data_IF_503627595949
#
_entry.id   IF_503627595949
#
_cell.length_a   1.000
_cell.length_b   1.000
_cell.length_c   1.000
_cell.angle_alpha   90.00
_cell.angle_beta   90.00
_cell.angle_gamma   90.00
#
_symmetry.space_group_name_H-M   'P 1'
#
loop_
_entity.id
_entity.type
_entity.pdbx_description
1 polymer ?
#
# COMPACT_ATOMS: atom_id res chain seq x y z
N UNK A 1 26.68 5.05 30.72
CA UNK A 1 26.47 4.18 29.84
C UNK A 1 27.31 3.77 29.12
N UNK A 2 27.78 2.02 29.40
CA UNK A 2 28.90 1.56 28.76
C UNK A 2 28.17 -0.09 28.43
N UNK A 3 26.72 -0.25 28.86
CA UNK A 3 26.40 -0.70 28.13
C UNK A 3 24.72 -0.66 27.71
N UNK A 4 24.56 -1.03 26.78
CA UNK A 4 23.47 -1.10 25.58
C UNK A 4 22.45 -2.00 25.36
N UNK A 5 21.11 -1.46 26.17
CA UNK A 5 20.03 -2.49 26.40
C UNK A 5 19.05 -2.72 24.99
N UNK A 6 18.80 -3.81 24.35
CA UNK A 6 18.09 -3.97 23.09
C UNK A 6 16.78 -3.20 23.52
N UNK A 7 15.77 -2.96 22.35
CA UNK A 7 14.17 -2.45 22.57
C UNK A 7 13.68 -4.27 22.67
N UNK A 8 12.79 -4.68 22.69
CA UNK A 8 11.52 -5.48 22.40
C UNK A 8 11.60 -5.25 21.03
N UNK A 9 11.26 -6.67 20.49
CA UNK A 9 10.60 -6.89 19.10
C UNK A 9 9.64 -7.92 18.97
N UNK A 10 9.00 -7.36 18.19
CA UNK A 10 8.15 -5.86 17.61
C UNK A 10 8.37 -4.62 18.73
N UNK A 11 8.61 -3.62 18.13
CA UNK A 11 8.67 -2.44 19.12
C UNK A 11 7.66 -1.45 18.54
N UNK A 12 6.70 -0.48 19.05
CA UNK A 12 5.66 0.79 18.93
C UNK A 12 6.04 1.23 19.86
N UNK A 13 5.86 2.73 19.06
CA UNK A 13 5.62 3.84 19.85
C UNK A 13 4.45 4.60 19.73
N UNK A 14 3.37 4.63 20.70
CA UNK A 14 2.45 5.47 20.32
C UNK A 14 2.74 6.61 20.85
N UNK A 15 3.12 7.78 20.69
CA UNK A 15 2.59 9.43 21.50
C UNK A 15 0.78 9.96 20.93
N UNK A 16 0.49 10.78 22.44
CA UNK A 16 -0.14 11.22 22.00
C UNK A 16 0.13 12.67 22.29
N UNK A 17 -0.81 13.61 21.70
CA UNK A 17 -0.71 15.33 22.06
C UNK A 17 -1.96 15.64 22.10
N UNK A 18 -1.78 16.30 23.27
CA UNK A 18 -3.36 17.07 23.75
C UNK A 18 -3.11 18.92 23.49
N UNK A 19 -4.09 18.77 22.25
CA UNK A 19 -3.68 20.68 21.39
C UNK A 19 -3.91 21.70 22.45
N UNK A 20 -4.76 21.16 23.67
CA UNK A 20 -5.32 22.16 24.83
C UNK A 20 -4.26 22.77 25.72
N UNK A 21 -3.06 21.85 26.11
CA UNK A 21 -2.08 21.80 27.09
C UNK A 21 -0.81 22.50 26.49
N UNK A 22 -0.69 23.97 26.42
CA UNK A 22 0.32 24.93 26.36
C UNK A 22 1.47 25.49 27.33
N UNK A 23 0.95 24.98 29.12
CA UNK A 23 1.76 24.95 30.05
C UNK A 23 2.75 23.72 30.23
N UNK A 24 3.65 24.13 29.90
CA UNK A 24 5.06 23.13 30.38
C UNK A 24 5.33 21.70 29.41
N UNK A 25 4.19 21.62 28.29
CA UNK A 25 5.02 20.98 26.87
C UNK A 25 5.64 21.58 25.67
N UNK A 26 7.09 21.13 25.36
CA UNK A 26 7.78 22.18 24.55
C UNK A 26 7.38 20.95 23.25
N UNK A 27 6.61 21.93 22.22
CA UNK A 27 6.79 21.29 21.10
C UNK A 27 7.72 20.55 20.78
N UNK A 28 7.57 19.12 19.95
CA UNK A 28 8.44 18.50 19.51
C UNK A 28 8.92 19.33 18.30
N UNK A 29 10.66 19.01 18.24
CA UNK A 29 11.26 20.02 16.83
C UNK A 29 10.58 19.17 15.90
N UNK A 30 10.63 19.76 14.70
CA UNK A 30 9.59 18.73 12.94
C UNK A 30 11.05 18.03 12.92
N UNK A 31 12.11 17.40 13.03
CA UNK A 31 12.75 16.30 13.15
C UNK A 31 12.65 15.62 13.91
N UNK A 32 12.66 15.73 15.05
CA UNK A 32 11.74 14.79 15.69
C UNK A 32 10.36 14.14 15.59
N UNK A 33 9.19 15.30 14.91
CA UNK A 33 7.94 14.46 14.38
C UNK A 33 8.33 13.95 13.26
N UNK A 34 8.67 14.06 11.98
CA UNK A 34 9.27 13.08 11.10
C UNK A 34 9.70 12.04 11.57
N UNK A 35 9.98 11.51 12.41
CA UNK A 35 10.35 10.21 12.79
C UNK A 35 8.97 9.33 13.13
N UNK A 36 7.79 9.83 13.27
CA UNK A 36 6.29 8.87 13.44
C UNK A 36 6.03 9.18 11.71
N UNK A 37 5.77 7.82 11.23
CA UNK A 37 4.86 7.18 10.35
C UNK A 37 4.02 8.25 10.02
N UNK A 38 2.87 8.03 11.20
CA UNK A 38 1.81 8.60 10.99
C UNK A 38 1.00 9.85 11.68
N UNK A 39 0.44 10.50 11.63
CA UNK A 39 -0.17 11.34 12.45
C UNK A 39 -1.92 10.95 12.34
N UNK A 40 -2.30 10.92 13.20
CA UNK A 40 -3.92 10.45 12.93
C UNK A 40 -4.44 11.24 13.99
N UNK A 41 -5.60 12.66 13.06
CA UNK A 41 -6.26 13.07 14.02
C UNK A 41 -7.52 12.54 14.52
N UNK A 42 -7.77 12.94 15.85
CA UNK A 42 -8.88 11.66 16.68
C UNK A 42 -9.93 13.00 17.08
N UNK A 43 -11.26 12.92 16.50
CA UNK A 43 -12.06 13.92 16.86
C UNK A 43 -13.02 13.26 18.03
N UNK A 44 -14.34 13.76 18.33
CA UNK A 44 -15.15 13.32 19.43
C UNK A 44 -15.52 12.31 18.64
N UNK A 45 -16.30 10.88 18.82
CA UNK A 45 -17.09 10.03 18.11
C UNK A 45 -18.97 10.86 18.13
N UNK A 46 -19.28 10.51 17.40
CA UNK A 46 -20.65 10.71 16.96
C UNK A 46 -21.40 9.94 18.40
N UNK A 47 -22.70 10.77 18.66
CA UNK A 47 -23.60 10.56 20.12
C UNK A 47 -23.79 9.25 19.76
N UNK A 48 -24.01 8.48 18.68
CA UNK A 48 -24.58 6.51 18.69
C UNK A 48 -23.28 6.05 18.88
N UNK A 49 -21.68 6.47 18.56
CA UNK A 49 -21.09 5.70 18.92
C UNK A 49 -20.52 6.02 20.30
N UNK A 50 -20.40 7.15 20.88
CA UNK A 50 -20.14 7.58 22.30
C UNK A 50 -21.27 6.53 23.47
N UNK A 51 -22.58 6.41 23.07
CA UNK A 51 -23.36 6.16 23.46
C UNK A 51 -23.08 4.10 23.82
N UNK A 52 -22.93 3.41 22.81
CA UNK A 52 -21.83 2.22 22.35
C UNK A 52 -20.87 2.25 23.47
N UNK A 53 -20.04 3.06 23.38
CA UNK A 53 -18.62 3.18 24.19
C UNK A 53 -19.34 3.60 25.75
N UNK A 54 -20.30 4.54 26.41
CA UNK A 54 -20.75 4.09 27.58
C UNK A 54 -21.25 3.21 28.22
N UNK A 55 -22.16 2.72 27.35
CA UNK A 55 -22.94 1.42 27.30
C UNK A 55 -21.53 -0.07 27.92
N UNK A 56 -20.71 -0.01 26.90
CA UNK A 56 -19.15 -1.04 26.53
C UNK A 56 -19.05 -0.86 28.99
N UNK A 57 -18.73 0.51 28.93
CA UNK A 57 -17.76 0.60 29.60
C UNK A 57 -18.09 0.49 31.11
N UNK A 58 -20.01 0.90 31.52
CA UNK A 58 -20.80 0.06 32.56
C UNK A 58 -20.99 -1.12 32.58
N UNK A 59 -20.89 -1.81 31.50
CA UNK A 59 -21.54 -3.32 31.66
C UNK A 59 -20.20 -4.14 32.19
N UNK A 60 -20.26 -5.45 32.51
CA UNK A 60 -19.16 -6.27 33.06
C UNK A 60 -18.44 -6.11 32.10
N UNK A 61 -16.76 -6.90 32.85
CA UNK A 61 -15.58 -6.59 31.88
C UNK A 61 -15.76 -7.93 30.96
N UNK A 62 -15.17 -7.69 29.36
CA UNK A 62 -15.03 -8.36 28.46
C UNK A 62 -14.11 -9.69 28.55
N UNK A 63 -14.06 -10.64 28.93
CA UNK A 63 -12.66 -11.92 28.45
C UNK A 63 -12.46 -11.64 27.58
N UNK A 64 -10.91 -11.08 27.39
CA UNK A 64 -10.57 -10.82 25.82
C UNK A 64 -9.96 -12.50 25.81
N UNK A 65 -9.98 -12.74 24.53
CA UNK A 65 -8.86 -13.73 24.25
C UNK A 65 -7.66 -13.29 23.24
N UNK A 66 -6.64 -14.09 23.44
CA UNK A 66 -5.60 -13.63 22.93
C UNK A 66 -5.52 -14.31 21.83
N UNK A 67 -5.67 -13.51 20.75
CA UNK A 67 -5.49 -13.85 19.59
C UNK A 67 -4.08 -13.99 18.41
N UNK A 68 -3.64 -13.32 18.77
CA UNK A 68 -2.11 -12.81 18.46
C UNK A 68 -0.75 -13.21 19.82
N UNK A 69 0.57 -13.61 19.16
CA UNK A 69 1.61 -13.25 20.01
C UNK A 69 2.50 -12.49 18.85
N UNK A 70 3.87 -12.53 19.72
CA UNK A 70 4.55 -11.79 19.12
C UNK A 70 5.71 -12.48 17.51
N UNK A 71 5.43 -13.81 17.62
CA UNK A 71 5.86 -14.40 16.80
C UNK A 71 5.31 -14.10 15.67
N UNK A 72 3.56 -14.54 15.65
CA UNK A 72 2.64 -14.60 14.47
C UNK A 72 2.70 -13.11 13.81
N UNK A 73 3.11 -12.15 14.73
CA UNK A 73 3.30 -10.49 14.67
C UNK A 73 4.33 -10.31 13.34
N UNK A 74 5.35 -10.86 14.01
CA UNK A 74 6.42 -10.86 12.87
C UNK A 74 6.51 -12.01 11.53
N UNK A 75 5.16 -12.75 11.47
CA UNK A 75 4.58 -13.83 10.22
C UNK A 75 4.18 -12.63 9.69
N UNK A 76 3.65 -12.15 9.80
CA UNK A 76 3.01 -10.52 9.16
C UNK A 76 3.44 -9.81 8.44
N UNK A 77 4.21 -9.23 9.88
CA UNK A 77 5.71 -7.91 9.31
C UNK A 77 6.09 -8.66 8.05
N UNK A 78 6.41 -9.90 7.69
CA UNK A 78 7.40 -10.49 6.79
C UNK A 78 6.60 -10.64 5.72
N UNK A 79 5.66 -11.25 5.68
CA UNK A 79 4.16 -11.26 4.78
C UNK A 79 4.11 -10.03 4.35
N UNK A 80 3.68 -8.93 4.90
CA UNK A 80 3.57 -7.33 4.74
C UNK A 80 4.54 -6.71 3.69
N UNK A 81 6.30 -7.09 4.36
CA UNK A 81 7.43 -7.03 3.91
C UNK A 81 7.66 -8.09 2.27
N UNK A 82 6.75 -8.85 1.89
CA UNK A 82 6.40 -9.30 0.20
C UNK A 82 5.71 -8.97 -0.15
N UNK A 83 4.72 -7.88 -0.35
CA UNK A 83 3.63 -7.39 -1.35
C UNK A 83 4.02 -6.22 -2.31
N UNK A 84 3.84 -7.23 -3.43
CA UNK A 84 4.36 -6.21 -4.29
C UNK A 84 4.43 -4.33 -4.62
N UNK A 85 5.27 -4.04 -5.25
CA UNK A 85 5.00 -2.54 -4.94
C UNK A 85 5.50 -2.49 -6.34
N UNK A 86 4.19 -1.45 -7.58
CA UNK A 86 4.51 -1.51 -8.97
C UNK A 86 5.59 -0.07 -8.54
N UNK A 87 7.07 0.08 -9.64
CA UNK A 87 7.66 1.02 -9.46
C UNK A 87 6.85 2.76 -10.41
N UNK A 88 5.37 2.80 -10.73
CA UNK A 88 5.08 3.54 -10.91
C UNK A 88 3.92 4.09 -9.55
N UNK A 89 3.60 3.80 -9.07
CA UNK A 89 2.89 3.49 -7.49
C UNK A 89 4.31 4.13 -6.50
N UNK A 90 5.66 4.08 -6.17
CA UNK A 90 6.97 4.71 -5.88
C UNK A 90 6.95 5.49 -6.69
N UNK A 91 6.97 5.77 -7.41
CA UNK A 91 7.48 7.11 -8.27
C UNK A 91 5.68 7.98 -7.77
N UNK A 92 4.80 7.47 -8.10
CA UNK A 92 3.11 8.43 -7.56
C UNK A 92 3.85 9.22 -5.98
N UNK A 93 4.26 7.90 -5.23
CA UNK A 93 4.35 8.33 -3.13
C UNK A 93 5.90 9.41 -3.59
N UNK A 94 6.49 9.25 -4.27
CA UNK A 94 7.89 10.45 -4.96
C UNK A 94 7.19 11.89 -5.03
N UNK A 95 6.30 11.65 -6.38
CA UNK A 95 5.48 12.83 -6.86
C UNK A 95 4.74 13.16 -6.01
N UNK A 96 4.44 13.04 -5.11
CA UNK A 96 3.52 13.51 -3.94
C UNK A 96 4.45 14.26 -2.80
N UNK A 97 5.41 13.83 -2.32
CA UNK A 97 6.11 14.15 -1.39
C UNK A 97 7.14 15.74 -2.24
N UNK A 98 7.30 15.40 -3.13
CA UNK A 98 8.10 16.41 -4.29
C UNK A 98 7.25 17.88 -4.46
N UNK A 99 5.49 17.24 -4.67
CA UNK A 99 4.25 18.50 -4.62
C UNK A 99 4.61 19.09 -3.39
N UNK A 100 4.70 18.42 -2.07
CA UNK A 100 4.40 19.48 -0.70
C UNK A 100 5.91 20.11 -0.91
N UNK A 101 7.48 20.15 -1.79
CA UNK A 101 8.34 20.63 -1.44
C UNK A 101 8.74 22.17 -3.00
N UNK A 102 7.43 21.81 -4.08
CA UNK A 102 7.50 22.33 -5.01
C UNK A 102 5.77 22.50 -5.67
N UNK A 103 5.44 23.04 -5.17
CA UNK A 103 3.58 22.84 -5.76
C UNK A 103 3.40 23.56 -7.22
N UNK A 104 4.88 24.37 -7.50
CA UNK A 104 4.48 24.65 -8.90
C UNK A 104 4.41 23.68 -9.64
N UNK A 105 4.97 22.31 -9.46
CA UNK A 105 5.56 21.24 -10.52
C UNK A 105 3.82 20.38 -10.93
N UNK A 106 2.86 20.79 -9.85
CA UNK A 106 1.79 20.54 -10.13
C UNK A 106 0.62 21.29 -10.28
N UNK A 107 1.22 22.80 -10.81
CA UNK A 107 0.15 23.66 -10.98
C UNK A 107 -0.58 24.13 -10.16
N UNK A 108 0.21 24.30 -8.70
CA UNK A 108 -0.40 24.73 -7.33
C UNK A 108 0.58 25.77 -6.90
N UNK A 109 0.91 26.92 -8.23
CA UNK A 109 1.92 28.03 -7.68
C UNK A 109 1.30 28.49 -6.55
N UNK A 110 -0.04 28.84 -6.54
CA UNK A 110 -0.59 29.60 -5.15
C UNK A 110 -0.65 29.10 -4.17
N UNK A 111 0.20 28.01 -3.81
CA UNK A 111 0.82 27.51 -2.39
C UNK A 111 2.04 27.52 -2.05
N UNK A 112 3.15 27.96 -3.27
CA UNK A 112 4.28 27.94 -2.79
C UNK A 112 4.72 28.89 -1.28
N UNK A 113 4.08 29.94 -1.77
CA UNK A 113 4.20 30.96 -0.87
C UNK A 113 3.73 30.85 0.70
N UNK A 114 2.99 29.34 1.01
CA UNK A 114 2.29 28.78 2.26
C UNK A 114 2.95 28.30 2.67
N UNK A 115 3.67 27.56 2.35
CA UNK A 115 4.81 26.46 2.81
C UNK A 115 6.20 26.70 2.44
N UNK A 116 6.58 26.69 3.80
CA UNK A 116 7.92 27.23 4.34
C UNK A 116 9.38 26.08 3.84
N UNK A 117 8.84 24.56 4.30
CA UNK A 117 9.02 23.61 4.05
C UNK A 117 8.50 22.16 3.90
N UNK A 118 8.64 21.35 2.44
CA UNK A 118 7.76 20.15 2.40
C UNK A 118 8.10 19.12 2.78
N UNK A 119 7.69 17.88 2.57
CA UNK A 119 7.92 16.66 3.32
C UNK A 119 8.88 16.00 3.13
N UNK A 120 9.73 15.74 3.38
CA UNK A 120 11.31 14.95 3.58
C UNK A 120 11.54 13.46 3.17
N UNK A 121 12.23 12.66 2.57
CA UNK A 121 12.19 11.67 2.13
C UNK A 121 12.16 10.24 2.88
N UNK A 122 11.60 10.93 4.17
CA UNK A 122 10.75 9.67 4.91
C UNK A 122 9.28 9.75 4.76
N UNK A 123 9.01 10.54 3.56
CA UNK A 123 7.37 10.79 3.56
C UNK A 123 7.59 9.65 2.22
N UNK A 124 7.92 9.56 1.33
CA UNK A 124 7.41 8.75 0.10
C UNK A 124 7.88 7.22 1.08
N UNK A 125 9.12 7.41 1.44
CA UNK A 125 8.76 5.52 2.00
C UNK A 125 8.17 5.27 3.18
N UNK A 126 7.79 6.36 3.99
CA UNK A 126 6.11 5.92 4.84
C UNK A 126 5.44 5.49 3.74
N UNK A 127 4.87 6.55 2.99
CA UNK A 127 3.90 6.48 2.10
C UNK A 127 3.47 4.89 1.24
N UNK A 128 5.02 4.57 1.00
CA UNK A 128 4.89 3.30 0.40
C UNK A 128 4.68 2.25 1.50
N UNK A 129 5.16 2.27 2.35
CA UNK A 129 5.35 0.79 3.67
C UNK A 129 4.30 1.11 4.28
N UNK A 130 3.58 2.32 4.56
CA UNK A 130 2.04 2.00 5.01
C UNK A 130 1.34 1.27 3.82
N UNK A 131 1.08 1.63 2.55
CA UNK A 131 0.19 1.45 2.03
C UNK A 131 0.47 0.17 1.39
N UNK A 132 1.62 -0.83 1.59
CA UNK A 132 1.58 -2.45 1.85
C UNK A 132 1.05 -3.01 2.89
N UNK A 133 0.74 -2.53 4.21
CA UNK A 133 0.42 -2.61 5.00
C UNK A 133 -0.88 -2.52 4.97
N UNK A 134 -1.61 -1.67 4.24
CA UNK A 134 -3.20 -1.38 3.92
C UNK A 134 -3.51 -1.95 2.83
N UNK A 135 -2.60 -2.21 1.75
CA UNK A 135 -3.15 -3.50 0.66
C UNK A 135 -3.24 -5.51 1.86
N UNK A 136 -2.29 -5.18 2.42
CA UNK A 136 -1.90 -6.50 2.99
C UNK A 136 -3.10 -6.53 4.22
N UNK A 137 -3.67 -5.76 4.62
CA UNK A 137 -5.09 -5.59 5.49
C UNK A 137 -6.38 -5.68 4.78
N UNK A 138 -6.09 -5.18 3.19
CA UNK A 138 -7.43 -5.30 2.69
C UNK A 138 -6.84 -6.81 1.60
N UNK A 139 -6.56 -7.58 1.93
CA UNK A 139 -6.35 -9.06 1.65
C UNK A 139 -5.74 -8.97 0.56
N UNK A 140 -4.46 -7.87 -0.23
CA UNK A 140 -4.19 -8.01 -1.82
C UNK A 140 -2.50 -8.56 -1.49
N UNK A 141 -1.88 -8.85 -2.56
CA UNK A 141 -0.08 -8.88 -2.20
C UNK A 141 0.15 -7.84 -3.14
N UNK A 142 -0.63 -6.85 -3.53
CA UNK A 142 0.20 -5.96 -4.73
C UNK A 142 -0.68 -4.96 -3.81
N UNK A 143 0.07 -3.73 -4.00
CA UNK A 143 -0.12 -2.02 -3.93
C UNK A 143 -0.69 -1.56 -4.92
N UNK A 144 -1.85 -1.03 -4.36
CA UNK A 144 -2.60 0.07 -5.62
C UNK A 144 -1.87 1.88 -5.20
N UNK A 145 -2.67 2.69 -6.12
CA UNK A 145 -2.18 3.89 -6.07
C UNK A 145 -3.46 4.58 -4.91
N UNK A 146 -4.71 3.78 -4.82
CA UNK A 146 -5.57 4.14 -4.03
C UNK A 146 -4.86 3.76 -2.73
N UNK A 147 -4.17 3.06 -2.41
CA UNK A 147 -3.99 2.90 -0.93
C UNK A 147 -2.67 3.88 -0.60
N UNK A 148 -1.94 4.65 -1.56
CA UNK A 148 -0.68 5.12 -1.17
C UNK A 148 -1.80 7.01 -0.71
N UNK A 149 -2.77 7.19 -1.87
CA UNK A 149 -3.99 8.14 -1.46
C UNK A 149 -4.37 8.38 -0.05
N UNK A 150 -5.33 7.33 0.38
CA UNK A 150 -5.90 7.01 1.36
C UNK A 150 -5.22 7.31 2.24
N UNK A 151 -3.34 7.01 2.27
CA UNK A 151 -2.89 7.53 3.73
C UNK A 151 -1.92 8.89 3.54
N UNK A 152 -2.13 9.56 2.09
CA UNK A 152 -1.62 10.53 2.48
C UNK A 152 -1.10 11.45 3.33
N UNK A 153 -2.70 12.04 3.67
CA UNK A 153 -2.34 13.25 4.96
C UNK A 153 -1.89 12.96 5.65
N UNK A 154 -2.40 11.14 6.37
CA UNK A 154 -1.77 10.83 7.23
C UNK A 154 -0.37 10.79 7.83
N UNK A 155 0.35 10.46 6.51
CA UNK A 155 2.12 10.58 6.37
C UNK A 155 2.18 12.02 6.25
N UNK A 156 1.67 12.91 5.40
CA UNK A 156 2.43 14.30 4.94
C UNK A 156 2.06 15.39 6.14
N UNK A 157 0.73 15.45 6.96
CA UNK A 157 0.52 16.37 7.46
C UNK A 157 0.96 17.21 8.36
N UNK A 158 2.54 16.50 9.25
CA UNK A 158 3.34 16.46 9.95
C UNK A 158 4.47 16.78 9.92
N UNK A 159 4.69 16.55 8.22
CA UNK A 159 5.67 16.85 7.40
C UNK A 159 6.01 18.07 6.64
N UNK A 160 4.88 19.10 6.56
CA UNK A 160 4.78 20.09 5.71
C UNK A 160 5.21 21.22 7.21
N UNK A 161 5.51 22.42 6.56
CA UNK A 161 5.88 23.84 8.06
C UNK A 161 5.05 24.73 6.90
N UNK A 162 3.88 25.24 8.05
CA UNK A 162 3.53 26.08 6.76
C UNK A 162 4.00 27.85 6.97
N UNK A 163 3.84 28.62 6.63
CA UNK A 163 4.12 29.70 6.57
C UNK A 163 4.10 30.85 7.57
N UNK A 164 4.38 31.89 8.02
CA UNK A 164 3.91 32.45 9.18
C UNK A 164 2.66 32.99 8.33
N UNK A 165 2.21 33.62 7.07
CA UNK A 165 1.16 34.01 5.94
C UNK A 165 0.34 32.90 5.94
N UNK A 166 0.33 31.79 6.03
CA UNK A 166 -0.61 30.74 6.07
C UNK A 166 -1.29 30.44 7.52
N UNK A 167 -0.13 30.47 8.35
CA UNK A 167 -0.60 30.48 9.67
C UNK A 167 -1.53 31.96 10.13
N UNK A 168 -1.28 33.39 9.54
CA UNK A 168 -2.40 33.90 9.71
C UNK A 168 -3.47 34.59 8.62
N UNK A 169 -3.48 33.01 7.86
CA UNK A 169 -5.02 32.91 7.26
C UNK A 169 -5.82 31.70 8.39
N UNK A 170 -4.99 31.53 9.20
CA UNK A 170 -5.88 30.27 9.90
C UNK A 170 -5.79 28.80 8.45
N UNK A 171 -5.00 28.70 8.18
CA UNK A 171 -4.92 27.38 7.32
C UNK A 171 -4.20 26.28 7.88
N UNK A 172 -5.11 25.39 7.99
CA UNK A 172 -4.50 23.94 8.40
C UNK A 172 -3.38 23.23 7.24
N UNK A 173 -2.78 22.24 7.74
CA UNK A 173 -2.22 21.39 6.95
C UNK A 173 -3.06 20.71 5.87
N UNK A 174 -4.31 20.44 5.95
CA UNK A 174 -5.04 19.54 5.75
C UNK A 174 -5.55 20.37 4.58
N UNK A 175 -5.26 21.84 4.86
CA UNK A 175 -6.29 22.62 3.76
C UNK A 175 -5.05 22.77 2.93
N UNK A 176 -3.50 22.92 2.79
CA UNK A 176 -2.71 22.92 2.02
C UNK A 176 -2.39 21.65 0.85
N UNK A 177 -2.30 20.19 1.95
CA UNK A 177 -2.36 19.43 1.37
C UNK A 177 -3.78 18.94 0.37
N UNK A 178 -4.29 18.99 0.55
CA UNK A 178 -6.17 18.01 -0.05
C UNK A 178 -5.98 19.05 -1.42
N UNK A 179 -5.43 20.19 -1.53
CA UNK A 179 -5.25 20.65 -3.14
C UNK A 179 -4.11 20.08 -3.62
N UNK A 180 -3.07 20.02 -2.93
CA UNK A 180 -1.74 19.34 -3.36
C UNK A 180 -1.68 17.73 -4.02
N UNK A 181 -2.44 17.22 -3.54
CA UNK A 181 -2.53 15.86 -3.49
C UNK A 181 -3.58 15.35 -4.16
N UNK A 182 -4.67 16.39 -4.66
CA UNK A 182 -5.73 16.04 -5.98
C UNK A 182 -5.23 16.33 -7.07
N UNK A 183 -3.98 17.46 -7.06
CA UNK A 183 -3.36 18.16 -8.54
C UNK A 183 -2.66 17.16 -8.75
N UNK A 184 -1.69 16.26 -7.97
CA UNK A 184 -0.93 15.04 -8.43
C UNK A 184 -1.31 14.01 -9.24
N UNK A 185 -0.61 13.69 -10.87
CA UNK A 185 -1.93 12.03 -11.39
C UNK A 185 -1.69 10.95 -10.63
N UNK A 186 -2.78 10.67 -10.62
CA UNK A 186 -2.44 9.28 -10.13
C UNK A 186 -1.54 8.62 -11.69
N UNK A 187 -1.32 7.38 -11.23
CA UNK A 187 -0.37 6.33 -11.88
C UNK A 187 -1.74 5.61 -12.45
N UNK A 188 -1.91 5.47 -13.56
CA UNK A 188 -2.58 4.30 -14.30
C UNK A 188 -2.01 3.16 -14.65
N UNK A 189 -1.87 2.47 -13.70
CA UNK A 189 -1.22 0.91 -13.23
C UNK A 189 -1.96 0.07 -14.33
N UNK A 190 -0.52 -0.62 -15.34
CA UNK A 190 -1.34 -1.30 -15.88
C UNK A 190 -1.26 -3.08 -15.27
N UNK A 191 -2.47 -3.38 -14.58
CA UNK A 191 -2.84 -4.20 -13.46
C UNK A 191 -2.56 -5.32 -14.43
N UNK A 192 -1.53 -6.34 -14.21
CA UNK A 192 -1.12 -7.85 -14.03
C UNK A 192 -2.37 -8.34 -15.43
N UNK A 193 -3.02 -7.41 -16.51
CA UNK A 193 -3.39 -7.94 -17.70
C UNK A 193 -2.42 -8.32 -19.27
N UNK A 194 -1.30 -7.53 -18.97
CA UNK A 194 -0.36 -8.12 -19.84
C UNK A 194 0.05 -9.43 -19.35
N UNK A 195 0.36 -9.53 -18.12
CA UNK A 195 1.01 -10.71 -17.75
C UNK A 195 -0.03 -11.84 -17.90
N UNK A 196 -1.24 -11.74 -17.79
CA UNK A 196 -1.78 -13.17 -17.72
C UNK A 196 -2.21 -12.98 -19.76
N UNK A 197 -2.04 -11.75 -20.54
CA UNK A 197 -2.53 -12.04 -21.99
C UNK A 197 -0.75 -12.58 -22.80
N UNK A 198 0.16 -12.30 -21.67
CA UNK A 198 1.66 -12.48 -22.44
C UNK A 198 1.95 -14.50 -21.99
N UNK A 199 0.86 -14.98 -21.10
CA UNK A 199 1.05 -16.09 -20.63
C UNK A 199 0.39 -16.84 -21.80
N UNK A 200 -0.91 -16.10 -21.48
CA UNK A 200 -2.43 -16.72 -22.83
C UNK A 200 -1.64 -17.02 -24.13
N UNK A 201 -0.91 -16.04 -24.48
CA UNK A 201 -0.32 -15.43 -25.99
C UNK A 201 0.86 -17.06 -26.12
N UNK A 202 1.74 -17.34 -25.01
CA UNK A 202 3.02 -17.64 -24.83
C UNK A 202 2.28 -19.75 -25.13
N UNK A 203 1.19 -19.43 -23.93
CA UNK A 203 0.48 -21.39 -24.51
C UNK A 203 -0.31 -21.20 -25.42
N UNK A 204 -0.78 -20.23 -26.29
CA UNK A 204 -1.46 -20.13 -27.65
C UNK A 204 -0.32 -20.78 -29.00
N UNK A 205 0.56 -19.81 -28.71
CA UNK A 205 1.77 -19.96 -29.48
C UNK A 205 2.56 -21.38 -29.75
N UNK A 206 2.69 -22.19 -27.91
CA UNK A 206 3.17 -23.38 -28.29
C UNK A 206 1.82 -24.55 -28.65
N UNK A 207 0.95 -24.61 -28.05
CA UNK A 207 -0.16 -25.18 -29.17
C UNK A 207 -0.14 -25.27 -30.60
N UNK A 208 -0.13 -24.58 -31.22
CA UNK A 208 0.17 -23.89 -32.51
C UNK A 208 1.50 -24.68 -33.39
N UNK A 209 2.53 -24.39 -32.72
CA UNK A 209 3.60 -25.10 -33.37
C UNK A 209 3.89 -26.79 -33.10
N UNK A 210 2.63 -27.36 -32.20
CA UNK A 210 3.24 -28.77 -31.82
C UNK A 210 2.38 -29.47 -32.95
N UNK A 211 2.07 -29.40 -33.54
CA UNK A 211 0.71 -30.26 -34.95
C UNK A 211 1.21 -30.14 -35.78
N UNK A 212 3.09 -30.33 -36.40
CA UNK A 212 2.98 -31.08 -37.82
C UNK A 212 4.15 -31.72 -37.93
N UNK A 213 4.64 -32.72 -37.69
CA UNK A 213 5.61 -33.47 -38.57
C UNK A 213 4.83 -34.83 -39.12
N UNK A 214 4.56 -34.99 -40.14
CA UNK A 214 4.49 -35.76 -41.07
C UNK A 214 5.93 -36.71 -41.17
N UNK A 215 6.02 -37.41 -40.65
CA UNK A 215 7.11 -38.35 -41.19
C UNK A 215 6.80 -39.41 -42.56
N UNK A 216 7.73 -38.79 -43.73
CA UNK A 216 7.82 -39.16 -45.20
C UNK A 216 8.43 -40.39 -45.14
N UNK A 217 7.66 -41.59 -45.96
CA UNK A 217 8.82 -43.25 -46.00
C UNK A 217 9.85 -43.06 -47.17
N UNK A 218 10.93 -43.97 -46.78
CA UNK A 218 11.70 -44.38 -47.77
C UNK A 218 11.62 -46.07 -47.74
N UNK A 219 11.52 -46.71 -48.65
CA UNK A 219 11.07 -48.49 -49.45
C UNK A 219 11.64 -49.40 -48.80
N UNK A 220 10.99 -50.47 -49.23
CA UNK A 220 11.74 -51.32 -49.18
C UNK A 220 11.00 -52.81 -48.93
N UNK A 221 11.13 -53.61 -49.72
CA UNK A 221 10.20 -55.01 -50.50
C UNK A 221 10.13 -56.33 -49.73
N UNK A 222 8.57 -56.50 -49.98
CA UNK A 222 8.66 -58.55 -49.53
C UNK A 222 7.38 -58.58 -48.67
N UNK A 223 6.21 -59.29 -49.32
CA UNK A 223 5.92 -60.42 -48.88
C UNK A 223 4.72 -60.52 -47.94
N UNK A 224 3.08 -61.23 -48.82
CA UNK A 224 2.40 -61.87 -48.53
C UNK A 224 1.68 -62.07 -47.25
N UNK A 225 0.03 -62.20 -48.21
CA UNK A 225 -1.17 -62.93 -47.67
C UNK A 225 -1.40 -62.86 -45.84
N UNK A 226 -2.51 -62.21 -45.69
CA UNK A 226 -4.14 -63.18 -44.69
C UNK A 226 -4.94 -62.40 -43.85
N UNK A 227 -5.95 -61.99 -44.87
CA UNK A 227 -7.42 -62.49 -44.00
C UNK A 227 -8.02 -62.06 -42.72
N UNK A 228 -8.90 -61.80 -42.79
CA UNK A 228 -9.67 -61.60 -41.06
C UNK A 228 -9.81 -60.28 -40.82
N UNK A 229 -11.17 -59.55 -40.83
CA UNK A 229 -12.16 -60.23 -40.62
C UNK A 229 -13.16 -59.51 -39.04
N UNK A 230 -14.06 -58.81 -39.02
CA UNK A 230 -14.37 -58.37 -37.49
C UNK A 230 -14.66 -57.41 -36.90
N UNK A 231 -15.57 -56.72 -37.03
CA UNK A 231 -16.34 -55.72 -36.27
C UNK A 231 -16.11 -55.68 -34.47
N UNK A 232 -15.94 -54.67 -33.74
CA UNK A 232 -17.70 -54.55 -33.01
C UNK A 232 -17.69 -52.99 -32.55
N UNK A 233 -18.72 -52.46 -32.03
CA UNK A 233 -19.14 -51.43 -31.79
C UNK A 233 -19.31 -50.77 -30.59
N UNK A 234 -19.53 -49.37 -31.01
CA UNK A 234 -19.91 -48.43 -29.86
C UNK A 234 -20.94 -48.96 -28.43
N UNK A 235 -21.10 -47.82 -27.53
CA UNK A 235 -21.19 -46.81 -26.93
C UNK A 235 -21.16 -46.81 -25.79
N UNK A 236 -20.91 -45.10 -25.06
CA UNK A 236 -21.55 -44.59 -24.15
C UNK A 236 -21.34 -44.84 -22.64
N UNK A 237 -20.86 -43.93 -21.89
CA UNK A 237 -21.59 -43.15 -21.46
C UNK A 237 -21.12 -41.63 -20.68
#
# INVERSE_FOLDING_TARGET
GRETFPAPDPFLVMATQNPIESEGTYALPEAQVDRFMLKVLIGYPSAAEEFVVVERQISAAVNTIRVLDPEMLRGFQRETDAVYVDPAVIQYAVRLATATREPAVVGRDDLSRLLTYGASPRASINLVLAARALAFLRGRDYVLPGDVSDLARDVLRHRIVLSYEALAEDLSSDDLLTPIIHAVPVPTAPLHEQRARDQQVRGSVAGAFGAESGGIPAGGTTGNAGTGDETWARPTR
#
